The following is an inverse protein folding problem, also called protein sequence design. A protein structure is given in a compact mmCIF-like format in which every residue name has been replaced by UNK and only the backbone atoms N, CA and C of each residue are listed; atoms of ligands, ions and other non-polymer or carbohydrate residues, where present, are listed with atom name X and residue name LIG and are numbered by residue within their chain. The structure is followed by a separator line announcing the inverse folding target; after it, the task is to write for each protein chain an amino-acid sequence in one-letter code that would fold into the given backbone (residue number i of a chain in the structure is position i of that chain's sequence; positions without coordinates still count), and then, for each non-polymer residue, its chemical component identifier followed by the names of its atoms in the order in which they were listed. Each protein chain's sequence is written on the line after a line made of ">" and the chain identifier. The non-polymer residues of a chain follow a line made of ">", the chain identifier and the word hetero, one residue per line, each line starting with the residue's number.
data_IF_978624540633
#
_entry.id   IF_978624540633
#
_cell.length_a   1.000
_cell.length_b   1.000
_cell.length_c   1.000
_cell.angle_alpha   90.00
_cell.angle_beta   90.00
_cell.angle_gamma   90.00
#
_symmetry.space_group_name_H-M   'P 1'
#
loop_
_entity.id
_entity.type
_entity.pdbx_description
1 polymer ?
#
# COMPACT_ATOMS: atom_id res chain seq x y z
N UNK A 1 -59.90 14.95 20.73
CA UNK A 1 -59.54 13.64 22.40
C UNK A 1 -60.55 12.58 22.30
N UNK A 2 -59.15 12.00 22.79
CA UNK A 2 -59.41 10.04 22.66
C UNK A 2 -60.43 9.56 23.20
N UNK A 3 -60.83 8.63 22.91
CA UNK A 3 -61.48 7.19 23.46
C UNK A 3 -61.44 5.76 22.34
N UNK A 4 -60.46 5.17 22.41
CA UNK A 4 -60.60 4.19 22.30
C UNK A 4 -59.91 3.02 23.73
N UNK A 5 -60.95 2.12 23.52
CA UNK A 5 -61.63 0.88 24.69
C UNK A 5 -62.56 0.27 24.14
N UNK A 6 -63.35 -0.43 24.40
CA UNK A 6 -62.12 -2.30 24.18
C UNK A 6 -63.53 -3.38 23.91
N UNK A 7 -62.88 -4.48 23.79
CA UNK A 7 -63.70 -5.79 23.77
C UNK A 7 -64.20 -6.20 22.88
N UNK A 8 -64.23 -7.60 22.17
CA UNK A 8 -64.86 -8.67 22.11
C UNK A 8 -65.67 -9.31 21.37
N UNK A 9 -65.48 -10.44 20.53
CA UNK A 9 -66.85 -11.62 20.11
C UNK A 9 -66.07 -13.14 20.08
N UNK A 10 -66.35 -13.71 20.79
CA UNK A 10 -66.05 -15.19 20.86
C UNK A 10 -66.96 -15.89 19.94
N UNK A 11 -66.40 -16.67 19.49
CA UNK A 11 -66.91 -18.35 19.16
C UNK A 11 -67.79 -18.31 17.91
N UNK A 12 -68.09 -19.62 17.20
CA UNK A 12 -67.52 -20.92 17.07
C UNK A 12 -66.98 -21.46 16.03
N UNK A 13 -66.05 -22.87 15.64
CA UNK A 13 -66.20 -24.55 15.09
C UNK A 13 -66.28 -24.68 13.78
N UNK A 14 -65.58 -25.25 13.86
CA UNK A 14 -65.10 -26.31 12.90
C UNK A 14 -65.09 -27.17 10.94
N UNK A 15 -63.93 -27.40 10.47
CA UNK A 15 -63.89 -28.24 9.63
C UNK A 15 -64.35 -28.64 8.45
N UNK A 16 -63.82 -28.65 7.52
CA UNK A 16 -62.30 -29.86 7.04
C UNK A 16 -62.27 -29.58 5.78
N UNK A 17 -60.85 -29.40 5.64
CA UNK A 17 -60.13 -30.49 4.53
C UNK A 17 -58.57 -30.46 4.89
N UNK A 18 -58.06 -32.04 5.34
CA UNK A 18 -56.96 -33.10 5.45
C UNK A 18 -55.42 -33.01 4.22
N UNK A 19 -54.64 -32.57 4.61
CA UNK A 19 -53.75 -33.02 4.30
C UNK A 19 -52.53 -33.54 5.30
N UNK A 20 -52.27 -34.78 5.09
CA UNK A 20 -51.14 -35.40 6.08
C UNK A 20 -49.86 -35.70 5.77
N UNK A 21 -48.71 -34.35 6.31
CA UNK A 21 -47.59 -34.71 6.70
C UNK A 21 -47.05 -35.27 8.14
N UNK A 22 -46.68 -36.47 8.17
CA UNK A 22 -45.92 -37.09 9.86
C UNK A 22 -45.05 -35.86 10.24
N UNK A 23 -45.04 -35.15 11.05
CA UNK A 23 -44.56 -34.76 12.08
C UNK A 23 -43.74 -35.24 13.32
N UNK A 24 -42.51 -35.98 12.76
CA UNK A 24 -42.17 -36.11 14.35
C UNK A 24 -41.21 -35.51 14.61
N UNK A 25 -41.71 -34.29 15.43
CA UNK A 25 -40.58 -33.51 15.96
C UNK A 25 -39.88 -33.92 17.31
N UNK A 26 -38.42 -34.53 16.85
CA UNK A 26 -38.05 -34.40 18.20
C UNK A 26 -37.74 -33.73 18.75
N UNK A 27 -38.02 -32.97 20.09
CA UNK A 27 -38.22 -32.68 21.03
C UNK A 27 -36.57 -31.79 20.98
N UNK A 28 -36.09 -30.41 20.64
CA UNK A 28 -34.82 -30.01 20.72
C UNK A 28 -34.31 -29.80 22.07
N UNK A 29 -33.49 -30.36 22.97
CA UNK A 29 -33.23 -30.18 24.02
C UNK A 29 -32.55 -28.51 24.57
N UNK A 30 -33.03 -28.07 25.32
CA UNK A 30 -32.81 -26.58 25.47
C UNK A 30 -31.34 -26.03 25.77
N UNK A 31 -30.57 -27.08 26.15
CA UNK A 31 -28.70 -26.82 25.89
C UNK A 31 -28.72 -26.91 24.57
N UNK A 32 -29.35 -26.84 23.28
CA UNK A 32 -28.77 -26.27 21.52
C UNK A 32 -28.74 -24.67 21.81
N UNK A 33 -29.78 -24.48 22.65
CA UNK A 33 -29.87 -22.58 22.83
C UNK A 33 -29.29 -22.29 23.26
N UNK A 34 -28.49 -22.30 24.35
CA UNK A 34 -27.39 -21.84 25.51
C UNK A 34 -26.23 -21.42 24.70
N UNK A 35 -25.65 -20.38 23.70
CA UNK A 35 -24.54 -20.17 23.09
C UNK A 35 -23.53 -20.25 24.32
N UNK A 36 -22.92 -20.97 24.91
CA UNK A 36 -21.89 -20.72 25.83
C UNK A 36 -20.20 -19.83 25.44
N UNK A 37 -20.21 -19.18 24.74
CA UNK A 37 -19.31 -18.48 24.02
C UNK A 37 -19.48 -17.20 24.33
N UNK A 38 -18.52 -16.16 25.13
CA UNK A 38 -19.09 -14.72 25.43
C UNK A 38 -18.55 -14.03 23.77
N UNK A 39 -19.53 -13.07 23.90
CA UNK A 39 -19.03 -12.27 22.61
C UNK A 39 -17.30 -11.84 22.17
N UNK A 40 -16.57 -12.81 21.18
CA UNK A 40 -15.39 -11.65 21.04
C UNK A 40 -15.66 -10.77 20.74
N UNK A 41 -15.21 -9.85 21.60
CA UNK A 41 -15.14 -8.45 21.77
C UNK A 41 -15.01 -7.86 20.23
N UNK A 42 -15.74 -7.17 19.78
CA UNK A 42 -15.60 -6.70 18.71
C UNK A 42 -14.81 -5.79 18.44
N UNK A 43 -13.35 -6.50 17.80
CA UNK A 43 -12.24 -5.71 17.73
C UNK A 43 -12.84 -4.74 16.77
N UNK A 44 -12.14 -2.96 17.38
CA UNK A 44 -12.87 -2.33 16.31
C UNK A 44 -12.38 -2.49 15.09
N UNK A 45 -13.11 -2.34 13.87
CA UNK A 45 -12.07 -2.11 12.42
C UNK A 45 -11.59 -1.10 12.13
N UNK A 46 -10.18 -1.43 12.99
CA UNK A 46 -9.52 -0.76 12.41
C UNK A 46 -9.38 -0.89 10.30
N UNK A 47 -9.96 -0.35 10.00
CA UNK A 47 -9.76 0.13 8.40
C UNK A 47 -7.94 0.58 8.45
N UNK A 48 -7.66 -1.19 7.88
CA UNK A 48 -6.64 -1.24 7.26
C UNK A 48 -6.82 -1.15 6.23
N UNK A 49 -6.76 0.35 6.09
CA UNK A 49 -5.99 1.45 5.03
C UNK A 49 -4.87 0.19 4.28
N UNK A 50 -5.54 -0.16 3.32
CA UNK A 50 -5.17 -1.11 2.13
C UNK A 50 -3.09 -0.16 2.45
N UNK A 51 -2.33 -0.73 2.62
CA UNK A 51 -1.16 0.05 2.05
C UNK A 51 -1.05 0.55 0.76
N UNK A 52 -0.95 1.55 0.24
CA UNK A 52 -1.41 2.14 -0.76
C UNK A 52 -0.21 1.41 -1.60
N UNK A 53 0.24 0.21 -1.80
CA UNK A 53 1.69 -0.52 -2.24
C UNK A 53 1.84 -0.07 -3.88
N UNK A 54 2.01 0.95 -4.07
CA UNK A 54 2.40 1.46 -5.38
C UNK A 54 2.71 3.18 -5.46
N UNK A 55 2.37 4.18 -4.08
CA UNK A 55 2.63 5.36 -3.60
C UNK A 55 3.70 6.05 -4.07
N UNK A 56 3.68 7.09 -4.02
CA UNK A 56 5.74 7.60 -3.59
C UNK A 56 6.07 7.53 -2.45
N UNK A 57 5.77 6.91 -1.70
CA UNK A 57 6.36 6.05 -0.79
C UNK A 57 7.30 5.01 -1.24
N UNK A 58 6.67 4.28 -1.88
CA UNK A 58 8.14 3.13 -2.59
C UNK A 58 9.42 4.41 -3.31
N UNK A 59 9.31 5.31 -3.94
CA UNK A 59 10.41 6.02 -4.50
C UNK A 59 11.03 6.46 -3.55
N UNK A 60 10.44 7.18 -1.78
CA UNK A 60 11.47 7.69 -0.81
C UNK A 60 12.28 6.47 -0.46
N UNK A 61 11.29 5.59 0.09
CA UNK A 61 12.11 3.94 0.25
C UNK A 61 13.14 3.81 0.11
N UNK A 62 13.28 4.05 -1.58
CA UNK A 62 14.37 3.69 -2.62
C UNK A 62 15.45 4.55 -2.13
N UNK A 63 14.96 5.80 -2.47
CA UNK A 63 15.99 7.47 -2.30
C UNK A 63 16.78 7.46 -0.85
N UNK A 64 16.17 6.75 0.21
CA UNK A 64 16.49 6.33 2.12
C UNK A 64 17.65 5.13 1.84
N UNK A 65 17.76 4.70 1.32
CA UNK A 65 18.88 3.54 1.23
C UNK A 65 19.95 4.30 1.23
N UNK A 66 21.15 3.81 2.50
CA UNK A 66 22.14 3.75 2.37
C UNK A 66 22.74 2.60 1.48
N UNK A 67 23.79 3.08 0.38
CA UNK A 67 24.64 1.62 -0.49
C UNK A 67 26.32 2.01 -0.14
N UNK A 68 26.61 2.53 0.84
CA UNK A 68 28.17 2.71 1.31
C UNK A 68 28.00 1.52 1.71
N UNK A 69 27.50 0.43 2.92
CA UNK A 69 27.87 -0.92 3.00
C UNK A 69 27.94 -1.57 1.57
N UNK A 70 27.19 -1.80 1.03
CA UNK A 70 27.12 -2.54 -0.27
C UNK A 70 28.35 -1.52 -1.43
N UNK A 71 28.45 -1.02 -1.44
CA UNK A 71 30.30 -0.33 -2.08
C UNK A 71 30.89 -1.21 -1.65
N UNK A 72 31.27 -0.76 -0.05
CA UNK A 72 32.59 -1.32 0.67
C UNK A 72 32.65 -2.81 0.17
N UNK A 73 31.55 -3.60 0.55
CA UNK A 73 31.50 -4.67 0.68
C UNK A 73 31.89 -5.29 -0.99
N UNK A 74 31.44 -4.88 -2.30
CA UNK A 74 31.74 -4.73 -3.45
C UNK A 74 33.16 -4.60 -3.96
N UNK A 75 33.65 -3.58 -3.02
CA UNK A 75 35.00 -3.50 -3.50
C UNK A 75 35.95 -4.73 -2.88
N UNK A 76 35.90 -4.99 -1.81
CA UNK A 76 36.42 -5.76 -1.27
C UNK A 76 36.25 -7.01 -2.35
N UNK A 77 35.51 -7.73 -2.42
CA UNK A 77 35.48 -8.52 -3.98
C UNK A 77 36.06 -8.22 -5.18
N UNK A 78 35.62 -7.18 -5.68
CA UNK A 78 36.39 -6.80 -6.74
C UNK A 78 36.28 -5.40 -6.71
N UNK A 79 38.00 -5.10 -6.21
CA UNK A 79 38.14 -3.51 -6.54
C UNK A 79 38.59 -3.09 -7.54
N UNK A 80 37.76 -3.66 -9.25
CA UNK A 80 38.40 -3.01 -10.12
C UNK A 80 36.93 -1.81 -10.64
N UNK A 81 37.94 -0.43 -11.09
CA UNK A 81 37.00 0.78 -11.63
C UNK A 81 35.89 -0.15 -12.23
N UNK A 82 36.03 -1.14 -13.28
CA UNK A 82 34.69 -1.33 -14.50
C UNK A 82 33.62 -1.73 -13.52
N UNK A 83 33.76 -2.36 -12.18
CA UNK A 83 33.13 -3.35 -11.49
C UNK A 83 32.71 -2.13 -10.46
N UNK A 84 33.04 -0.61 -10.67
CA UNK A 84 32.18 0.50 -9.83
C UNK A 84 31.55 0.72 -10.68
N UNK A 85 31.79 1.15 -12.16
CA UNK A 85 30.81 1.76 -12.85
C UNK A 85 30.03 0.96 -13.65
N UNK A 86 29.68 -0.73 -13.43
CA UNK A 86 28.70 -1.30 -14.22
C UNK A 86 27.64 -1.23 -12.49
N UNK A 87 28.51 -1.02 -11.37
CA UNK A 87 27.28 -1.16 -10.14
C UNK A 87 26.29 0.57 -10.44
N UNK A 88 26.92 1.00 -10.50
CA UNK A 88 26.87 2.46 -10.85
C UNK A 88 25.42 3.19 -11.62
N UNK A 89 25.95 1.99 -12.68
CA UNK A 89 24.22 1.82 -13.86
C UNK A 89 23.55 1.08 -13.54
N UNK A 90 23.76 0.09 -12.92
CA UNK A 90 22.33 -0.98 -12.54
C UNK A 90 21.94 -0.12 -11.07
N UNK A 91 22.61 1.00 -10.68
CA UNK A 91 21.37 1.65 -9.46
C UNK A 91 20.72 2.94 -10.31
N UNK A 92 21.08 3.58 -11.35
CA UNK A 92 20.62 4.26 -11.92
C UNK A 92 19.48 3.64 -12.47
N UNK A 93 19.61 2.56 -13.25
CA UNK A 93 18.44 1.84 -13.65
C UNK A 93 17.78 1.51 -12.72
N UNK A 94 18.04 1.42 -12.14
CA UNK A 94 16.70 0.59 -10.56
C UNK A 94 16.27 1.94 -10.36
N UNK A 95 16.61 2.83 -10.09
CA UNK A 95 16.03 3.92 -9.80
C UNK A 95 15.10 4.82 -10.59
N UNK A 96 15.27 4.76 -12.04
CA UNK A 96 14.61 4.81 -13.13
C UNK A 96 13.45 3.48 -13.29
N UNK A 97 13.81 3.01 -12.90
CA UNK A 97 12.48 1.43 -12.95
C UNK A 97 11.63 2.18 -11.63
N UNK A 98 12.00 2.70 -10.39
CA UNK A 98 11.15 2.63 -9.09
C UNK A 98 10.69 4.08 -9.60
N UNK A 99 10.94 4.85 -10.15
CA UNK A 99 10.29 6.25 -11.02
C UNK A 99 9.65 5.81 -11.43
N UNK A 100 9.25 5.02 -12.17
CA UNK A 100 8.62 4.39 -13.84
C UNK A 100 7.11 3.77 -12.86
N UNK A 101 7.40 2.86 -12.26
CA UNK A 101 6.25 2.74 -11.24
C UNK A 101 5.85 3.63 -10.41
N UNK A 102 5.89 4.43 -9.88
CA UNK A 102 5.24 4.78 -9.09
C UNK A 102 4.74 6.06 -10.17
N UNK A 103 5.36 6.85 -11.35
CA UNK A 103 4.83 7.19 -12.20
C UNK A 103 3.33 6.70 -13.03
N UNK A 104 3.28 5.31 -13.36
CA UNK A 104 2.32 4.37 -14.00
C UNK A 104 1.71 4.59 -13.21
N UNK A 105 1.44 4.17 -11.56
CA UNK A 105 0.76 4.02 -10.45
C UNK A 105 -0.26 5.46 -10.68
N UNK A 106 -0.02 6.48 -10.15
CA UNK A 106 -0.19 7.91 -10.42
C UNK A 106 -1.56 7.82 -11.58
N UNK A 107 -0.49 7.86 -13.26
CA UNK A 107 -1.36 7.87 -13.62
C UNK A 107 -2.41 7.07 -14.30
N UNK A 108 -2.28 5.92 -13.57
CA UNK A 108 -3.79 4.82 -14.04
C UNK A 108 -4.43 5.10 -12.62
N UNK A 109 -4.25 5.68 -11.29
CA UNK A 109 -4.93 6.51 -10.63
C UNK A 109 -5.39 7.73 -10.64
N UNK A 110 -5.02 8.53 -11.71
CA UNK A 110 -5.79 9.56 -12.01
C UNK A 110 -7.07 9.47 -13.22
N UNK A 111 -6.55 8.47 -13.66
CA UNK A 111 -7.46 8.13 -14.83
C UNK A 111 -8.92 7.20 -14.44
N UNK A 112 -8.84 6.40 -13.38
CA UNK A 112 -9.27 6.28 -12.60
C UNK A 112 -10.81 7.18 -11.66
N UNK A 113 -9.90 8.08 -11.56
CA UNK A 113 -10.54 9.19 -10.35
C UNK A 113 -11.38 9.68 -11.87
N UNK A 114 -11.07 9.89 -12.74
CA UNK A 114 -11.70 11.11 -13.88
C UNK A 114 -12.65 10.42 -14.41
N UNK A 115 -12.49 9.37 -14.32
CA UNK A 115 -13.91 8.14 -14.71
C UNK A 115 -14.57 8.51 -13.65
N UNK A 116 -13.98 8.14 -12.43
CA UNK A 116 -15.19 8.36 -11.29
C UNK A 116 -16.13 9.94 -11.25
N UNK A 117 -15.61 11.09 -11.18
CA UNK A 117 -15.75 12.38 -11.27
C UNK A 117 -16.93 12.58 -11.91
N UNK A 118 -16.56 11.93 -13.33
CA UNK A 118 -17.27 12.19 -14.25
C UNK A 118 -18.65 11.21 -14.03
N UNK A 119 -18.97 10.10 -13.68
CA UNK A 119 -19.86 8.87 -13.25
C UNK A 119 -20.71 9.91 -12.00
N UNK A 120 -19.84 10.28 -11.10
CA UNK A 120 -21.01 10.73 -10.00
C UNK A 120 -21.44 12.01 -10.00
N UNK A 121 -20.75 13.19 -11.17
CA UNK A 121 -21.01 14.05 -11.29
C UNK A 121 -22.42 14.61 -12.02
N UNK A 122 -22.52 13.09 -13.38
CA UNK A 122 -23.76 13.19 -13.80
C UNK A 122 -24.86 12.25 -12.59
N UNK A 123 -24.63 11.39 -11.34
CA UNK A 123 -25.40 11.59 -10.72
C UNK A 123 -26.06 12.61 -9.87
N UNK A 124 -25.35 13.70 -10.09
CA UNK A 124 -25.72 14.69 -8.92
C UNK A 124 -25.04 14.90 -7.66
N UNK A 125 -23.91 13.63 -7.60
CA UNK A 125 -23.50 13.30 -6.14
C UNK A 125 -22.03 14.65 -6.00
N UNK A 126 -23.12 15.62 -5.37
CA UNK A 126 -21.59 16.65 -5.54
C UNK A 126 -20.52 16.74 -4.38
N UNK A 127 -20.81 16.32 -3.16
CA UNK A 127 -19.86 16.03 -1.97
C UNK A 127 -18.60 15.19 -2.64
N UNK A 128 -19.25 13.80 -3.21
CA UNK A 128 -18.23 12.67 -3.73
C UNK A 128 -17.40 13.64 -4.92
N UNK A 129 -17.89 14.15 -5.70
CA UNK A 129 -17.52 14.69 -6.52
C UNK A 129 -16.13 15.72 -5.95
N UNK A 130 -16.36 16.14 -5.35
CA UNK A 130 -15.72 17.35 -4.24
C UNK A 130 -13.82 16.82 -3.65
N UNK A 131 -14.80 15.36 -2.95
CA UNK A 131 -13.90 14.68 -2.29
C UNK A 131 -12.78 14.23 -3.35
N UNK A 132 -13.35 13.42 -4.89
CA UNK A 132 -12.46 12.73 -5.55
C UNK A 132 -11.86 13.65 -6.23
N UNK A 133 -12.39 15.09 -6.63
CA UNK A 133 -11.61 16.12 -7.43
C UNK A 133 -10.07 16.86 -6.17
N UNK A 134 -10.13 16.86 -4.77
CA UNK A 134 -9.62 16.82 -3.87
C UNK A 134 -7.94 15.83 -4.39
N UNK A 135 -8.67 14.58 -4.19
CA UNK A 135 -7.93 13.28 -4.33
C UNK A 135 -6.46 13.66 -5.47
N UNK A 136 -8.01 14.01 -6.49
CA UNK A 136 -6.81 14.35 -7.56
C UNK A 136 -5.94 14.85 -8.15
N UNK A 137 -6.21 16.05 -7.40
CA UNK A 137 -4.96 17.36 -7.13
C UNK A 137 -3.88 16.83 -6.39
N UNK A 138 -4.03 15.95 -5.25
CA UNK A 138 -2.93 15.18 -4.16
C UNK A 138 -2.23 14.39 -4.94
N UNK A 139 -2.69 13.78 -6.03
CA UNK A 139 -2.07 12.58 -7.04
C UNK A 139 -1.26 13.31 -8.42
N UNK A 140 -1.91 14.34 -8.74
CA UNK A 140 -1.18 14.91 -9.99
C UNK A 140 0.21 16.16 -8.97
N UNK A 141 0.15 16.59 -7.50
CA UNK A 141 1.22 16.61 -6.90
C UNK A 141 1.95 16.01 -6.81
N UNK A 142 1.66 14.76 -6.23
CA UNK A 142 2.84 13.91 -6.41
C UNK A 142 3.54 13.04 -7.83
N UNK A 143 2.51 13.55 -8.95
CA UNK A 143 3.27 13.23 -10.29
C UNK A 143 4.31 14.29 -10.64
N UNK A 144 4.04 15.46 -10.20
CA UNK A 144 4.93 16.27 -10.07
C UNK A 144 6.18 16.57 -9.80
N UNK A 145 5.88 16.36 -8.45
CA UNK A 145 7.41 15.56 -7.46
C UNK A 145 7.99 14.73 -8.01
N UNK A 146 7.60 13.66 -9.08
CA UNK A 146 8.50 12.52 -9.19
C UNK A 146 9.01 12.91 -10.74
N UNK A 147 8.75 13.34 -11.32
CA UNK A 147 8.84 14.16 -12.22
C UNK A 147 10.36 15.19 -12.17
N UNK A 148 9.82 15.79 -10.91
CA UNK A 148 11.50 16.79 -10.71
C UNK A 148 12.60 15.74 -10.16
N UNK A 149 12.30 14.90 -9.61
CA UNK A 149 12.63 13.88 -8.96
C UNK A 149 13.48 13.01 -10.45
N UNK A 150 12.63 12.67 -11.78
CA UNK A 150 13.13 12.18 -12.51
C UNK A 150 14.51 13.41 -13.23
N UNK A 151 13.86 14.71 -13.65
CA UNK A 151 14.90 15.24 -14.29
C UNK A 151 16.26 15.64 -13.47
N UNK A 152 16.03 15.75 -12.05
CA UNK A 152 17.21 15.82 -11.61
C UNK A 152 18.24 14.91 -11.17
N UNK A 153 17.36 13.39 -11.89
CA UNK A 153 18.37 12.22 -11.49
C UNK A 153 18.96 12.33 -13.44
N UNK A 154 18.74 12.27 -14.20
CA UNK A 154 19.27 12.46 -15.65
C UNK A 154 20.39 13.62 -15.44
N UNK A 155 19.96 15.23 -14.60
CA UNK A 155 21.06 15.42 -14.79
C UNK A 155 22.09 14.71 -13.55
N UNK A 156 22.49 14.39 -13.38
CA UNK A 156 23.18 13.68 -11.87
C UNK A 156 23.44 14.64 -10.56
N UNK A 157 22.02 14.77 -10.61
CA UNK A 157 22.29 16.09 -9.43
C UNK A 157 20.43 15.73 -8.43
N UNK A 158 20.33 16.57 -7.42
CA UNK A 158 19.45 16.19 -6.08
C UNK A 158 19.68 15.19 -5.35
N UNK A 159 18.67 14.79 -4.76
CA UNK A 159 17.94 13.45 -3.97
C UNK A 159 18.19 11.77 -4.60
N UNK A 160 17.70 11.85 -6.31
CA UNK A 160 18.46 10.38 -6.67
C UNK A 160 20.06 10.79 -6.82
N UNK A 161 20.37 11.13 -7.06
CA UNK A 161 21.99 11.35 -7.26
C UNK A 161 22.79 10.66 -5.67
N UNK A 162 22.01 10.73 -4.91
CA UNK A 162 22.59 10.75 -3.53
C UNK A 162 22.82 9.12 -3.08
N UNK A 163 22.20 8.49 -4.06
CA UNK A 163 22.58 7.21 -3.63
C UNK A 163 23.41 6.61 -4.45
N UNK A 164 24.23 7.16 -5.50
CA UNK A 164 25.25 7.18 -6.41
C UNK A 164 26.26 7.63 -5.73
N UNK A 165 26.06 8.67 -5.18
CA UNK A 165 26.97 8.88 -4.05
C UNK A 165 27.70 8.01 -2.81
N UNK A 166 26.41 7.57 -2.35
CA UNK A 166 26.72 6.56 -0.94
C UNK A 166 27.07 5.66 -1.44
N UNK A 167 26.89 5.25 -2.76
CA UNK A 167 27.30 3.73 -3.08
C UNK A 167 28.99 4.10 -3.62
N UNK A 168 29.66 4.94 -4.47
CA UNK A 168 30.73 5.32 -4.63
C UNK A 168 31.75 5.64 -3.46
N UNK A 169 31.43 6.38 -2.89
CA UNK A 169 32.19 6.72 -1.43
C UNK A 169 32.36 4.76 -0.73
N UNK A 170 31.35 3.95 -0.05
CA UNK A 170 31.49 2.93 0.46
C UNK A 170 32.80 2.10 -0.87
N UNK A 171 32.56 2.04 -1.82
CA UNK A 171 33.63 1.86 -2.54
C UNK A 171 34.91 2.20 -2.22
N UNK A 172 35.36 3.60 -2.54
CA UNK A 172 36.43 3.91 -2.38
C UNK A 172 37.12 3.55 -0.58
N UNK A 173 36.29 3.53 0.04
CA UNK A 173 36.32 3.26 1.35
C UNK A 173 36.79 1.93 1.17
N UNK A 174 36.61 0.84 0.59
CA UNK A 174 36.65 -0.58 0.88
C UNK A 174 37.91 -0.58 -0.22
N UNK A 175 38.68 0.11 -1.15
CA UNK A 175 39.95 0.20 -1.61
C UNK A 175 41.08 1.04 -0.71
N UNK A 176 40.35 1.96 0.10
CA UNK A 176 41.22 2.24 1.30
C UNK A 176 41.60 1.29 1.89
N UNK A 177 40.60 0.53 2.41
CA UNK A 177 40.78 -0.56 3.68
C UNK A 177 41.67 -1.47 2.81
N UNK A 178 41.84 -2.08 1.47
CA UNK A 178 42.57 -3.15 0.96
C UNK A 178 43.88 -2.33 0.78
N UNK A 179 44.11 -1.49 0.56
CA UNK A 179 45.05 -0.46 0.60
C UNK A 179 46.01 -0.29 1.74
N UNK A 180 45.31 -0.41 2.90
CA UNK A 180 45.67 0.11 4.35
C UNK A 180 46.16 -1.15 5.02
N UNK A 181 45.75 -2.44 4.54
CA UNK A 181 46.06 -4.12 4.81
C UNK A 181 47.14 -4.47 4.24
N UNK A 182 47.13 -4.18 2.91
CA UNK A 182 48.54 -4.56 2.12
C UNK A 182 49.83 -3.62 2.58
N UNK A 183 50.16 -2.15 3.18
CA UNK A 183 50.63 -1.40 3.44
C UNK A 183 51.00 -1.78 5.15
N UNK A 184 50.11 -2.24 5.94
CA UNK A 184 50.29 -2.66 7.10
C UNK A 184 50.83 -4.11 7.42
N UNK A 185 50.77 -4.82 6.29
CA UNK A 185 51.22 -6.33 6.68
C UNK A 185 52.65 -6.47 5.89
N UNK A 186 53.19 -5.27 4.95
CA UNK A 186 54.57 -4.82 4.52
C UNK A 186 55.25 -4.47 5.44
N UNK A 187 55.57 -5.04 6.76
CA UNK A 187 56.50 -4.95 7.25
C UNK A 187 57.73 -4.65 7.07
N UNK A 188 58.83 -2.94 6.43
CA UNK A 188 59.55 -2.84 6.57
C UNK A 188 60.76 -3.34 7.88
#
# INVERSE_FOLDING_TARGET
>A
MSFFDIFTRQQPNRHTHTLTVENNMTDIPENTFIEKEAPEKEQPEEKVAMPLTGGIHILYDFLDKNYESKGYNDALINPDTTHLDQNVIALKNDLERSIRKVKTFYEDFIRQINFHITSRSRSGMIDTVEELTVKKEIAESHIIQVKEIEEQAKLNEGVGHGIVISYSRGFRNGLAAISSHIILNKNF
#
